data_IF_763770446040
#
_entry.id   IF_763770446040
#
_cell.length_a   1.000
_cell.length_b   1.000
_cell.length_c   1.000
_cell.angle_alpha   90.00
_cell.angle_beta   90.00
_cell.angle_gamma   90.00
#
_symmetry.space_group_name_H-M   'P 1'
#
loop_
_entity.id
_entity.type
_entity.pdbx_description
1 polymer ?
#
# COMPACT_ATOMS: atom_id res chain seq x y z
N UNK A 1 21.52 28.66 40.16
CA UNK A 1 20.84 27.16 39.83
C UNK A 1 19.78 27.61 38.41
N UNK A 2 19.98 28.71 38.12
CA UNK A 2 18.76 29.20 36.35
C UNK A 2 20.37 28.98 35.54
N UNK A 3 21.70 29.47 35.88
CA UNK A 3 22.56 29.77 35.12
C UNK A 3 23.18 28.09 34.44
N UNK A 4 23.44 27.30 35.84
CA UNK A 4 23.31 25.74 35.64
C UNK A 4 22.24 24.90 34.59
N UNK A 5 21.40 25.22 34.64
CA UNK A 5 20.16 25.02 34.42
C UNK A 5 20.17 25.34 32.63
N UNK A 6 21.23 26.58 32.11
CA UNK A 6 20.89 26.86 31.20
C UNK A 6 22.43 26.28 30.03
N UNK A 7 23.13 25.96 31.51
CA UNK A 7 24.57 25.47 30.63
C UNK A 7 24.08 23.63 30.17
N UNK A 8 23.18 23.62 30.69
CA UNK A 8 22.86 21.71 30.72
C UNK A 8 22.14 21.80 29.72
N UNK A 9 21.04 23.00 28.60
CA UNK A 9 20.52 22.54 28.01
C UNK A 9 21.08 22.41 26.58
N UNK A 10 19.81 21.42 25.87
CA UNK A 10 20.84 20.91 24.64
C UNK A 10 21.25 22.22 24.15
N UNK A 11 22.42 22.52 23.01
CA UNK A 11 22.88 23.27 22.24
C UNK A 11 22.28 23.73 20.53
N UNK A 12 21.89 22.52 20.33
CA UNK A 12 21.13 22.13 18.82
C UNK A 12 19.83 21.49 18.89
N UNK A 13 18.67 21.51 18.04
CA UNK A 13 17.28 21.25 17.47
C UNK A 13 17.70 19.73 18.04
N UNK A 14 18.79 18.91 17.23
CA UNK A 14 19.11 17.19 17.56
C UNK A 14 19.78 17.06 18.52
N UNK A 15 19.93 17.69 19.53
CA UNK A 15 20.64 17.28 20.88
C UNK A 15 19.16 17.62 21.80
N UNK A 16 18.38 18.13 21.47
CA UNK A 16 17.35 18.60 22.09
C UNK A 16 16.23 17.07 21.83
N UNK A 17 16.12 16.66 20.72
CA UNK A 17 15.22 15.20 19.76
C UNK A 17 16.18 14.01 20.71
N UNK A 18 17.47 14.34 20.64
CA UNK A 18 18.39 12.90 21.21
C UNK A 18 17.70 12.90 22.76
N UNK A 19 17.63 14.05 23.67
CA UNK A 19 17.74 13.74 24.95
C UNK A 19 16.58 13.12 25.11
N UNK A 20 15.25 14.02 24.42
CA UNK A 20 13.86 13.86 24.41
C UNK A 20 13.64 11.98 24.16
N UNK A 21 14.86 11.44 23.08
CA UNK A 21 14.00 10.11 22.74
C UNK A 21 15.21 9.38 23.98
N UNK A 22 16.13 9.71 24.61
CA UNK A 22 16.87 8.66 25.63
C UNK A 22 16.08 9.13 27.25
N UNK A 23 14.83 9.60 27.01
CA UNK A 23 14.00 9.72 28.45
C UNK A 23 13.11 9.19 27.88
N UNK A 24 12.89 7.98 26.84
CA UNK A 24 11.55 7.41 26.61
C UNK A 24 12.25 6.19 27.59
N UNK A 25 10.78 5.95 28.46
CA UNK A 25 10.53 4.32 29.34
C UNK A 25 11.02 3.02 27.71
N UNK A 26 11.60 2.82 28.53
CA UNK A 26 12.06 1.50 27.58
C UNK A 26 10.92 0.63 27.61
N UNK A 27 10.02 0.20 28.01
CA UNK A 27 8.99 -0.29 28.16
C UNK A 27 7.94 0.40 26.55
N UNK A 28 8.36 1.24 26.00
CA UNK A 28 7.46 1.77 24.99
C UNK A 28 8.26 2.46 23.86
N UNK A 29 9.63 1.55 23.69
CA UNK A 29 11.03 1.84 23.07
C UNK A 29 10.38 1.60 21.42
N UNK A 30 9.68 0.18 21.45
CA UNK A 30 9.31 -0.53 20.42
C UNK A 30 8.03 0.98 19.98
N UNK A 31 7.04 0.93 20.33
CA UNK A 31 5.95 1.83 20.58
C UNK A 31 5.86 3.36 19.55
N UNK A 32 7.01 3.50 20.73
CA UNK A 32 7.17 5.06 19.98
C UNK A 32 7.98 5.09 18.58
N UNK A 33 9.29 4.34 18.87
CA UNK A 33 10.35 3.54 17.42
C UNK A 33 8.62 3.45 16.16
N UNK A 34 7.55 2.75 16.42
CA UNK A 34 6.63 2.50 15.31
C UNK A 34 5.68 4.17 15.12
N UNK A 35 5.66 4.71 16.01
CA UNK A 35 5.40 6.13 15.70
C UNK A 35 6.04 7.09 14.97
N UNK A 36 7.13 7.26 15.20
CA UNK A 36 8.43 8.10 14.51
C UNK A 36 8.14 7.34 13.23
N UNK A 37 8.02 6.36 13.16
CA UNK A 37 8.37 5.92 11.44
C UNK A 37 7.02 6.01 10.93
N UNK A 38 5.91 6.03 11.37
CA UNK A 38 4.43 6.61 10.82
C UNK A 38 4.17 8.29 10.85
N UNK A 39 4.92 8.67 11.90
CA UNK A 39 5.06 10.19 11.14
C UNK A 39 5.39 10.71 10.15
N UNK A 40 7.02 9.72 9.99
CA UNK A 40 8.13 10.57 8.85
C UNK A 40 7.75 10.14 7.63
N UNK A 41 7.25 8.73 7.35
CA UNK A 41 7.23 8.26 6.28
C UNK A 41 5.69 7.87 5.56
N UNK A 42 4.60 8.28 6.65
CA UNK A 42 3.18 8.06 6.17
C UNK A 42 2.66 8.84 4.98
N UNK A 43 1.90 8.81 3.99
CA UNK A 43 1.36 9.15 2.54
C UNK A 43 0.70 10.49 2.87
N UNK A 44 0.11 10.38 4.11
CA UNK A 44 -0.08 11.60 4.68
C UNK A 44 -0.17 12.14 5.99
N UNK A 45 -0.76 13.61 6.60
CA UNK A 45 -0.44 13.37 8.19
C UNK A 45 -1.87 12.67 8.72
N UNK A 46 -1.59 11.94 9.72
CA UNK A 46 -2.36 11.42 10.54
C UNK A 46 -3.02 11.84 11.35
N UNK A 47 -4.23 11.51 12.08
CA UNK A 47 -5.07 11.61 13.09
C UNK A 47 -4.90 11.21 14.57
N UNK A 48 -5.23 11.53 15.37
CA UNK A 48 -4.86 11.19 16.83
C UNK A 48 -5.76 9.78 16.43
N UNK A 49 -6.15 9.44 16.11
CA UNK A 49 -7.47 8.43 16.39
C UNK A 49 -6.47 7.23 15.48
N UNK A 50 -6.21 7.61 14.01
CA UNK A 50 -5.44 6.67 13.59
C UNK A 50 -4.13 6.07 14.26
N UNK A 51 -3.25 7.38 14.85
CA UNK A 51 -2.41 7.00 15.72
C UNK A 51 -2.07 6.11 16.70
N UNK A 52 -3.69 6.53 17.86
CA UNK A 52 -4.05 5.30 18.41
C UNK A 52 -3.86 4.31 18.47
N UNK A 53 -4.92 3.78 16.89
CA UNK A 53 -5.04 2.40 16.44
C UNK A 53 -3.62 1.95 16.03
N UNK A 54 -2.54 2.68 15.06
CA UNK A 54 -1.30 2.06 15.15
C UNK A 54 -0.88 0.81 16.12
N UNK A 55 -1.02 1.87 17.48
CA UNK A 55 -0.24 1.74 18.45
C UNK A 55 -0.91 0.15 19.17
N UNK A 56 -1.96 -0.09 19.18
CA UNK A 56 -2.68 -1.61 18.88
C UNK A 56 -1.80 -2.78 18.28
N UNK A 57 -1.58 -2.50 17.38
CA UNK A 57 -0.86 -3.86 16.47
C UNK A 57 0.74 -3.82 17.27
N UNK A 58 0.74 -5.32 18.00
CA UNK A 58 2.21 -5.63 18.42
C UNK A 58 2.65 -6.05 17.39
N UNK A 59 4.05 -5.52 16.80
CA UNK A 59 4.69 -6.12 15.56
C UNK A 59 6.11 -6.92 16.00
N UNK A 60 6.25 -6.57 18.01
CA UNK A 60 7.45 -7.76 18.43
C UNK A 60 6.92 -9.08 18.54
N UNK A 61 5.64 -9.71 19.17
CA UNK A 61 4.65 -10.75 19.78
C UNK A 61 3.73 -11.41 18.98
N UNK A 62 3.21 -11.20 18.48
CA UNK A 62 1.92 -11.71 17.57
C UNK A 62 1.91 -11.14 16.15
N UNK A 63 2.20 -9.72 15.67
CA UNK A 63 1.95 -9.42 14.45
C UNK A 63 0.68 -9.32 14.43
N UNK A 64 -0.26 -9.08 15.19
CA UNK A 64 -1.81 -9.31 14.80
C UNK A 64 -2.37 -7.68 15.55
N UNK A 65 -3.51 -7.41 15.09
CA UNK A 65 -4.12 -6.42 15.83
C UNK A 65 -4.93 -6.58 17.25
N UNK A 66 -4.36 -6.11 18.11
CA UNK A 66 -4.98 -6.27 19.60
C UNK A 66 -5.77 -5.10 20.04
N UNK A 67 -7.34 -5.67 20.08
CA UNK A 67 -8.11 -4.36 20.68
C UNK A 67 -8.14 -4.12 22.29
N UNK A 68 -7.50 -4.76 22.67
CA UNK A 68 -7.44 -4.72 24.21
C UNK A 68 -6.54 -3.73 24.92
N UNK A 69 -5.45 -3.59 23.54
CA UNK A 69 -4.73 -2.61 23.72
C UNK A 69 -4.93 -0.94 23.12
N UNK A 70 -6.44 -1.21 22.97
CA UNK A 70 -7.14 0.44 22.54
C UNK A 70 -6.68 1.64 23.92
N UNK A 71 -5.92 2.78 23.75
CA UNK A 71 -6.12 3.65 24.42
C UNK A 71 -7.78 4.10 24.81
N UNK A 72 -8.10 4.63 25.93
CA UNK A 72 -9.33 5.16 26.46
C UNK A 72 -9.84 6.24 25.90
N UNK A 73 -8.66 7.30 25.73
CA UNK A 73 -8.25 8.48 25.20
C UNK A 73 -7.52 8.23 24.23
N UNK A 74 -7.83 8.48 23.25
CA UNK A 74 -6.50 8.69 21.84
C UNK A 74 -5.58 9.21 22.27
N UNK A 75 -5.81 10.40 22.55
CA UNK A 75 -4.70 11.31 22.45
C UNK A 75 -3.86 11.13 23.95
N UNK A 76 -4.20 9.62 25.02
CA UNK A 76 -2.95 9.51 25.55
C UNK A 76 -1.86 8.65 24.79
N UNK A 77 -1.46 8.56 23.71
CA UNK A 77 -0.63 8.76 22.79
C UNK A 77 0.32 10.02 22.42
N UNK A 78 -0.21 10.96 22.74
CA UNK A 78 0.25 11.88 22.85
C UNK A 78 1.65 12.14 23.85
N UNK A 79 1.43 11.44 25.09
CA UNK A 79 2.18 11.22 26.22
C UNK A 79 3.21 10.32 26.44
N UNK A 80 2.90 9.69 25.46
CA UNK A 80 4.37 8.88 24.97
C UNK A 80 5.12 9.95 24.58
N UNK A 81 5.48 10.63 24.38
CA UNK A 81 6.61 11.81 23.70
C UNK A 81 5.79 13.12 23.68
N UNK A 82 5.74 13.92 25.38
CA UNK A 82 5.54 15.00 24.89
C UNK A 82 6.20 16.29 24.68
N UNK A 83 7.64 15.96 24.12
CA UNK A 83 8.31 16.97 23.60
C UNK A 83 8.34 16.39 21.66
N UNK A 84 7.81 15.72 21.06
CA UNK A 84 8.07 15.42 19.53
C UNK A 84 6.52 15.69 19.63
N UNK A 85 5.35 15.44 19.52
CA UNK A 85 4.21 15.94 18.79
C UNK A 85 4.20 17.09 19.03
N UNK A 86 3.48 18.14 17.68
CA UNK A 86 3.44 19.43 17.55
C UNK A 86 2.02 18.86 16.82
N UNK A 87 1.04 19.08 17.47
CA UNK A 87 -0.16 19.44 16.74
C UNK A 87 -0.19 20.32 16.33
N UNK A 88 -0.41 20.92 14.83
CA UNK A 88 -0.95 21.62 14.26
C UNK A 88 -2.54 21.93 14.10
N UNK A 89 -3.25 23.11 13.71
CA UNK A 89 -4.16 23.39 12.88
C UNK A 89 -4.02 23.38 11.45
N UNK A 90 -5.04 22.71 10.88
CA UNK A 90 -4.92 22.70 9.26
C UNK A 90 -4.54 23.71 8.77
N UNK A 91 -3.13 24.10 8.49
CA UNK A 91 -2.11 25.21 7.77
C UNK A 91 -1.05 25.20 7.99
N UNK A 92 -0.23 24.29 8.27
CA UNK A 92 1.41 24.48 7.53
C UNK A 92 1.86 22.83 7.30
N UNK A 93 2.35 22.43 6.02
CA UNK A 93 3.07 21.49 6.37
C UNK A 93 4.54 21.63 6.14
N UNK A 94 5.13 20.88 7.36
CA UNK A 94 6.84 21.03 7.00
C UNK A 94 7.14 20.96 8.44
N UNK A 95 7.64 19.02 8.92
CA UNK A 95 8.57 18.69 9.19
C UNK A 95 9.98 18.35 8.60
N UNK A 96 11.34 18.94 8.62
CA UNK A 96 12.56 18.48 8.04
C UNK A 96 13.04 17.26 9.17
N UNK A 97 13.22 16.19 7.82
CA UNK A 97 13.55 15.36 8.52
C UNK A 97 15.12 15.12 9.30
N UNK A 98 15.06 14.27 10.13
CA UNK A 98 16.22 14.35 11.16
C UNK A 98 17.03 13.41 10.84
N UNK A 99 18.28 13.53 9.61
CA UNK A 99 18.98 13.02 9.12
C UNK A 99 20.40 12.25 10.47
N UNK A 100 20.40 12.74 11.44
CA UNK A 100 21.50 12.31 12.39
C UNK A 100 21.39 11.40 13.64
N UNK A 101 20.29 10.93 13.89
CA UNK A 101 19.98 9.77 14.73
C UNK A 101 21.41 8.59 14.67
N UNK A 102 21.63 8.31 13.84
CA UNK A 102 22.77 7.43 12.97
C UNK A 102 23.84 6.55 14.08
N UNK A 103 24.12 7.36 15.08
CA UNK A 103 25.42 7.25 15.74
C UNK A 103 25.48 7.49 17.41
N UNK A 104 24.51 7.78 17.67
CA UNK A 104 24.44 7.81 19.27
C UNK A 104 23.62 6.77 20.54
N UNK A 105 23.41 7.87 21.44
CA UNK A 105 22.61 7.18 22.32
C UNK A 105 21.17 6.45 22.17
N UNK A 106 20.61 7.28 21.05
CA UNK A 106 19.07 7.50 20.22
C UNK A 106 19.28 6.74 19.27
N UNK A 107 20.17 5.79 18.80
CA UNK A 107 20.22 5.10 17.77
C UNK A 107 19.38 3.78 17.56
N UNK A 108 19.42 3.46 18.40
CA UNK A 108 17.89 2.49 18.54
C UNK A 108 16.46 3.49 17.45
N UNK A 109 16.15 4.13 17.76
CA UNK A 109 15.74 4.81 16.90
C UNK A 109 15.56 5.66 15.75
N UNK A 110 16.82 4.87 14.94
CA UNK A 110 17.62 5.21 13.61
C UNK A 110 16.35 5.03 13.14
N UNK A 111 15.95 5.62 11.81
CA UNK A 111 14.87 5.16 11.06
C UNK A 111 15.75 5.15 9.57
N UNK A 112 15.52 4.07 9.19
CA UNK A 112 15.67 3.68 7.93
C UNK A 112 14.38 4.12 6.75
N UNK A 113 14.23 4.35 5.73
CA UNK A 113 13.00 4.15 4.92
C UNK A 113 12.47 3.09 4.82
N UNK A 114 13.50 1.64 4.27
CA UNK A 114 13.04 0.48 3.63
C UNK A 114 12.29 0.36 5.20
N UNK A 115 12.82 0.10 6.44
CA UNK A 115 12.45 -0.39 7.20
C UNK A 115 11.20 0.19 8.16
N UNK A 116 10.96 1.34 7.73
CA UNK A 116 9.66 2.42 7.87
C UNK A 116 8.64 1.59 7.17
N UNK A 117 8.99 1.84 5.80
CA UNK A 117 7.84 0.92 4.90
C UNK A 117 6.94 -0.02 5.52
N UNK A 118 8.37 -1.09 6.12
CA UNK A 118 8.12 -2.37 5.74
C UNK A 118 7.02 -2.26 7.67
N UNK A 119 7.62 -1.41 8.57
CA UNK A 119 6.59 -1.50 9.19
C UNK A 119 5.21 -1.06 9.48
N UNK A 120 5.30 0.37 8.34
CA UNK A 120 3.78 0.86 7.91
C UNK A 120 3.20 -0.26 7.22
N UNK A 121 3.70 -1.07 6.01
CA UNK A 121 2.87 -2.20 6.06
C UNK A 121 2.64 -3.57 6.66
N UNK A 122 3.25 -3.43 7.47
CA UNK A 122 3.25 -4.75 8.56
C UNK A 122 1.97 -4.31 9.06
N UNK A 123 1.65 -3.13 9.55
CA UNK A 123 0.64 -2.82 10.58
C UNK A 123 -0.60 -3.17 9.91
N UNK A 124 -0.59 -2.54 8.81
CA UNK A 124 -1.93 -2.03 7.43
C UNK A 124 -1.86 -3.82 7.65
N UNK A 125 -1.25 -4.46 7.25
CA UNK A 125 -1.86 -5.87 6.78
C UNK A 125 -2.18 -7.01 8.23
N UNK A 126 -1.68 -6.95 9.37
CA UNK A 126 -2.15 -6.71 10.27
C UNK A 126 -3.36 -6.34 11.20
N UNK A 127 -3.20 -4.99 10.60
CA UNK A 127 -4.54 -4.28 11.30
C UNK A 127 -6.01 -5.18 10.15
N UNK A 128 -6.11 -5.08 8.56
CA UNK A 128 -6.40 -5.72 7.91
C UNK A 128 -6.93 -6.57 7.90
N UNK A 129 -6.19 -7.77 8.64
CA UNK A 129 -6.40 -9.22 8.71
C UNK A 129 -6.91 -9.27 9.64
N UNK A 130 -7.54 -8.17 10.76
CA UNK A 130 -8.35 -8.54 12.04
C UNK A 130 -10.20 -8.95 11.11
N UNK A 131 -10.23 -8.21 10.36
CA UNK A 131 -11.50 -8.44 9.15
C UNK A 131 -11.94 -9.46 9.10
N UNK A 132 -11.96 -10.78 9.65
CA UNK A 132 -11.46 -12.20 9.57
C UNK A 132 -13.25 -12.69 9.59
N UNK A 133 -14.42 -11.86 9.89
CA UNK A 133 -16.10 -12.77 10.48
C UNK A 133 -16.82 -11.13 9.48
N UNK A 134 -17.90 -11.51 9.63
CA UNK A 134 -18.88 -10.29 8.56
C UNK A 134 -19.17 -9.91 9.66
N UNK A 135 -19.57 -8.66 9.34
CA UNK A 135 -20.07 -7.09 9.78
C UNK A 135 -21.81 -6.84 9.37
N UNK A 136 -21.95 -6.38 10.53
CA UNK A 136 -23.50 -5.92 10.09
C UNK A 136 -23.69 -4.45 9.21
N UNK A 137 -22.92 -3.61 9.28
CA UNK A 137 -22.63 -2.47 8.35
C UNK A 137 -21.62 -2.03 8.12
N UNK A 138 -21.31 -1.31 6.55
CA UNK A 138 -20.32 -0.92 6.25
C UNK A 138 -20.00 0.51 6.64
N UNK A 139 -21.05 1.04 7.47
CA UNK A 139 -20.94 2.61 8.02
C UNK A 139 -20.44 2.22 9.34
N UNK A 140 -20.57 1.18 10.45
CA UNK A 140 -20.71 0.90 11.47
C UNK A 140 -18.82 0.18 11.70
N UNK A 141 -18.37 -0.02 10.57
CA UNK A 141 -17.12 -0.73 10.47
C UNK A 141 -16.35 0.93 10.41
N UNK A 142 -16.62 1.55 9.21
CA UNK A 142 -15.88 2.58 9.24
C UNK A 142 -15.84 3.57 10.88
N UNK A 143 -17.03 3.67 10.96
CA UNK A 143 -16.87 4.88 12.42
C UNK A 143 -16.40 4.22 13.36
N UNK A 144 -15.81 3.07 13.59
CA UNK A 144 -15.28 2.26 14.55
C UNK A 144 -13.71 2.02 14.43
N UNK A 145 -13.59 1.94 13.09
CA UNK A 145 -12.51 1.60 12.70
C UNK A 145 -11.24 3.03 11.61
N UNK A 146 -10.72 3.57 12.85
CA UNK A 146 -10.06 4.88 12.34
C UNK A 146 -8.59 4.67 11.08
N UNK A 147 -7.42 3.47 11.24
CA UNK A 147 -6.51 3.34 10.37
C UNK A 147 -7.19 2.72 9.45
N UNK A 148 -8.71 2.24 9.44
CA UNK A 148 -9.13 1.35 7.79
C UNK A 148 -8.73 1.66 6.39
N UNK A 149 -9.13 3.18 6.55
CA UNK A 149 -9.29 3.96 5.49
C UNK A 149 -7.57 4.18 4.60
N UNK A 150 -6.36 4.09 5.84
CA UNK A 150 -5.18 4.25 5.53
C UNK A 150 -4.83 2.94 4.90
N UNK A 151 -4.92 1.86 5.82
CA UNK A 151 -4.63 0.84 5.47
C UNK A 151 -4.98 0.21 4.56
N UNK A 152 -6.45 0.28 4.58
CA UNK A 152 -6.57 -0.58 2.63
C UNK A 152 -6.12 -0.16 1.43
N UNK A 153 -5.91 1.56 1.18
CA UNK A 153 -5.44 2.41 0.53
C UNK A 153 -3.98 1.67 0.10
N UNK A 154 -3.13 2.30 1.45
CA UNK A 154 -1.47 2.30 1.17
C UNK A 154 -0.63 1.35 1.85
N UNK A 155 -1.12 0.09 2.11
CA UNK A 155 -0.29 -0.75 2.07
C UNK A 155 0.28 -1.23 0.89
N UNK A 156 0.28 -1.25 -0.18
CA UNK A 156 0.56 -1.80 -1.54
C UNK A 156 1.97 -0.90 -1.75
N UNK A 157 1.67 0.36 -2.12
CA UNK A 157 2.74 0.91 -1.72
C UNK A 157 4.28 1.03 -0.98
N UNK A 158 3.30 1.02 0.43
CA UNK A 158 4.44 0.60 1.41
C UNK A 158 5.35 -0.48 1.01
N UNK A 159 4.47 -1.63 1.13
CA UNK A 159 5.23 -3.29 0.99
C UNK A 159 6.13 -2.55 -0.58
N UNK A 160 6.02 -2.22 -1.91
CA UNK A 160 7.28 -2.01 -2.48
C UNK A 160 8.15 -1.11 -1.80
N UNK A 161 8.12 -0.19 -1.25
CA UNK A 161 9.25 0.97 -0.89
C UNK A 161 9.57 0.09 -0.23
N UNK A 162 9.59 -0.82 0.61
CA UNK A 162 10.19 -1.55 1.46
C UNK A 162 11.27 -2.73 1.22
N UNK A 163 10.95 -2.98 -0.25
CA UNK A 163 11.41 -3.88 -1.05
C UNK A 163 10.51 -4.97 -0.49
N UNK A 164 10.59 -5.89 -1.41
CA UNK A 164 9.31 -7.05 -0.68
C UNK A 164 10.84 -8.14 0.11
N UNK A 165 10.24 -8.52 1.53
CA UNK A 165 11.17 -9.33 2.13
C UNK A 165 10.64 -10.40 2.35
N UNK A 166 11.34 -11.32 1.89
CA UNK A 166 10.69 -12.82 1.82
C UNK A 166 10.48 -13.37 3.03
N UNK A 167 10.70 -13.51 3.75
CA UNK A 167 10.83 -13.26 5.07
C UNK A 167 9.60 -13.25 5.93
N UNK A 168 9.28 -11.75 5.66
CA UNK A 168 7.84 -10.76 6.75
C UNK A 168 6.76 -10.58 6.17
N UNK A 169 6.83 -9.82 4.81
CA UNK A 169 5.86 -9.09 4.32
C UNK A 169 5.21 -10.16 3.08
N UNK A 170 6.02 -11.07 2.56
CA UNK A 170 5.22 -12.07 1.86
C UNK A 170 4.05 -12.95 2.63
N UNK A 171 4.86 -13.49 3.44
CA UNK A 171 3.67 -14.01 4.49
C UNK A 171 2.38 -13.68 4.57
N UNK A 172 2.15 -12.20 4.87
CA UNK A 172 1.15 -11.40 5.38
C UNK A 172 0.81 -11.07 4.20
N UNK A 173 0.76 -10.82 3.35
CA UNK A 173 0.30 -10.42 1.90
C UNK A 173 -0.57 -11.29 1.52
N UNK A 174 0.77 -12.57 1.55
CA UNK A 174 -0.56 -13.98 0.64
C UNK A 174 -1.46 -14.34 1.79
N UNK A 175 -1.33 -13.87 3.40
CA UNK A 175 -2.32 -14.17 4.26
C UNK A 175 -3.87 -13.64 3.94
N UNK A 176 -3.81 -12.89 3.97
CA UNK A 176 -4.60 -11.50 3.35
C UNK A 176 -5.32 -12.36 2.32
N UNK A 177 -4.62 -12.40 1.45
CA UNK A 177 -5.18 -13.11 -0.18
C UNK A 177 -5.68 -14.35 0.08
N UNK A 178 -5.25 -15.06 0.96
CA UNK A 178 -5.79 -16.95 1.11
C UNK A 178 -7.08 -16.93 1.99
N UNK A 179 -6.84 -15.59 3.09
CA UNK A 179 -8.40 -15.56 4.31
C UNK A 179 -9.28 -15.00 3.80
N UNK A 180 -9.88 -15.73 2.93
CA UNK A 180 -11.21 -15.84 2.23
C UNK A 180 -12.02 -14.71 3.14
N UNK A 181 -12.15 -14.52 4.21
CA UNK A 181 -13.48 -13.48 4.72
C UNK A 181 -12.39 -11.96 5.16
N UNK A 182 -11.32 -11.92 5.05
CA UNK A 182 -10.71 -10.65 5.29
C UNK A 182 -10.30 -10.59 3.98
N UNK A 183 -9.79 -11.31 2.58
CA UNK A 183 -9.83 -11.09 1.49
C UNK A 183 -11.18 -9.98 0.65
N UNK A 184 -12.11 -10.99 0.85
CA UNK A 184 -13.26 -10.20 0.58
C UNK A 184 -13.40 -9.09 1.42
N UNK A 185 -13.98 -8.83 2.67
CA UNK A 185 -13.93 -7.52 3.54
C UNK A 185 -13.04 -6.46 3.24
N UNK A 186 -11.55 -7.18 2.56
CA UNK A 186 -10.58 -5.87 1.94
C UNK A 186 -11.00 -5.17 0.58
N UNK A 187 -11.41 -6.62 -0.05
CA UNK A 187 -11.85 -5.65 -1.43
C UNK A 187 -13.39 -4.71 -1.67
N UNK A 188 -14.16 -5.17 -0.15
CA UNK A 188 -15.04 -4.43 -0.55
C UNK A 188 -14.61 -3.22 0.22
N UNK A 189 -13.87 -2.77 1.16
CA UNK A 189 -13.51 -1.63 1.57
C UNK A 189 -12.97 -0.61 0.42
N UNK A 190 -12.18 -1.66 -0.13
CA UNK A 190 -11.07 -0.81 -1.61
C UNK A 190 -12.06 -0.42 -2.44
N UNK A 191 -12.85 -1.22 -3.42
CA UNK A 191 -13.37 -1.32 -4.37
C UNK A 191 -14.85 -1.73 -4.51
N UNK A 192 -15.49 -1.58 -2.73
CA UNK A 192 -17.03 -1.74 -2.96
C UNK A 192 -17.63 -2.87 -3.63
N UNK A 193 -16.98 -4.17 -3.45
CA UNK A 193 -17.22 -5.51 -4.07
C UNK A 193 -18.20 -5.54 -2.70
N UNK A 194 -19.33 -6.89 -2.68
CA UNK A 194 -19.48 -7.66 -1.78
C UNK A 194 -18.85 -8.09 -0.40
N UNK A 195 -19.07 -7.70 0.55
CA UNK A 195 -18.26 -7.77 2.00
C UNK A 195 -18.75 -9.41 2.26
N UNK A 196 -17.78 -10.52 2.62
CA UNK A 196 -18.07 -11.74 3.94
C UNK A 196 -19.39 -11.75 4.44
N UNK A 197 -20.37 -12.23 4.01
CA UNK A 197 -21.70 -12.29 4.75
C UNK A 197 -21.97 -13.41 5.75
N UNK A 198 -20.65 -14.76 5.67
CA UNK A 198 -20.80 -15.27 6.44
C UNK A 198 -21.14 -16.96 6.00
N UNK A 199 -21.52 -16.87 4.47
CA UNK A 199 -21.56 -18.08 3.73
C UNK A 199 -20.50 -18.26 2.26
N UNK A 200 -19.49 -19.39 2.34
CA UNK A 200 -18.94 -19.35 1.04
C UNK A 200 -19.61 -18.92 -0.22
N UNK A 201 -19.13 -17.76 -1.12
CA UNK A 201 -19.51 -17.80 -2.17
C UNK A 201 -19.68 -19.00 -3.42
N UNK A 202 -21.05 -19.36 -3.74
CA UNK A 202 -21.29 -20.39 -4.96
C UNK A 202 -21.40 -19.98 -6.16
N UNK A 203 -20.11 -20.06 -6.70
CA UNK A 203 -19.84 -20.42 -8.24
C UNK A 203 -21.46 -20.10 -8.83
N UNK A 204 -22.55 -20.43 -8.67
CA UNK A 204 -23.78 -20.94 -9.23
C UNK A 204 -24.51 -19.96 -9.30
N UNK A 205 -24.01 -18.68 -8.75
CA UNK A 205 -25.28 -17.44 -8.63
C UNK A 205 -24.74 -16.52 -9.06
N UNK A 206 -23.71 -16.15 -9.90
CA UNK A 206 -22.64 -15.24 -10.55
C UNK A 206 -23.35 -14.12 -11.29
N UNK A 207 -23.43 -13.07 -11.11
CA UNK A 207 -23.69 -11.73 -11.65
C UNK A 207 -22.66 -11.20 -12.47
N UNK A 208 -21.83 -12.00 -12.38
CA UNK A 208 -20.36 -11.66 -12.73
C UNK A 208 -19.45 -10.24 -12.24
N UNK A 209 -20.48 -9.29 -11.85
CA UNK A 209 -20.04 -8.00 -11.47
C UNK A 209 -20.01 -7.83 -10.04
N UNK A 210 -19.97 -8.57 -9.21
CA UNK A 210 -20.35 -8.77 -7.83
C UNK A 210 -19.07 -9.23 -6.99
N UNK A 211 -18.29 -10.14 -7.43
CA UNK A 211 -17.29 -10.94 -6.69
C UNK A 211 -15.95 -10.02 -7.06
N UNK A 212 -14.95 -10.06 -5.99
CA UNK A 212 -13.93 -9.38 -6.33
C UNK A 212 -13.35 -10.16 -7.41
N UNK A 213 -12.23 -9.39 -7.45
CA UNK A 213 -11.07 -10.25 -9.00
C UNK A 213 -10.32 -11.28 -8.06
N UNK A 214 -9.56 -12.15 -8.69
CA UNK A 214 -8.55 -13.32 -7.95
C UNK A 214 -7.55 -12.21 -7.68
N UNK A 215 -6.86 -12.80 -6.48
CA UNK A 215 -5.55 -12.04 -6.21
C UNK A 215 -4.06 -11.51 -6.80
N UNK A 216 -4.50 -12.38 -8.06
CA UNK A 216 -3.20 -12.33 -8.93
C UNK A 216 -3.65 -10.51 -9.68
N UNK A 217 -5.17 -10.16 -9.93
CA UNK A 217 -5.36 -8.72 -10.54
C UNK A 217 -4.69 -7.77 -9.66
N UNK A 218 -4.84 -8.08 -8.40
CA UNK A 218 -3.93 -6.63 -7.42
C UNK A 218 -2.89 -6.72 -7.28
N UNK A 219 -2.29 -7.93 -7.19
CA UNK A 219 -1.21 -8.02 -7.19
C UNK A 219 0.02 -7.50 -8.27
N UNK A 220 -1.01 -7.69 -9.24
CA UNK A 220 -0.13 -7.03 -10.68
C UNK A 220 -0.77 -5.53 -10.88
N UNK A 221 -1.67 -5.11 -10.40
CA UNK A 221 -2.15 -3.45 -10.49
C UNK A 221 -0.84 -2.67 -9.42
N UNK A 222 -1.05 -3.47 -8.46
CA UNK A 222 -0.17 -2.96 -7.25
C UNK A 222 1.33 -3.10 -7.93
N UNK A 223 1.71 -4.14 -8.85
CA UNK A 223 3.46 -4.47 -9.00
C UNK A 223 4.08 -5.25 -7.99
N UNK A 224 3.46 -5.89 -7.49
CA UNK A 224 4.09 -7.03 -6.41
C UNK A 224 4.27 -8.27 -6.97
N UNK A 225 5.31 -7.80 -8.06
CA UNK A 225 6.26 -9.14 -9.00
C UNK A 225 6.09 -9.89 -8.22
N UNK A 226 6.89 -10.14 -6.78
CA UNK A 226 7.19 -11.42 -6.27
C UNK A 226 5.98 -12.15 -6.04
N UNK A 227 5.14 -11.54 -5.33
CA UNK A 227 3.92 -12.09 -5.02
C UNK A 227 2.94 -12.77 -6.42
N UNK A 228 2.95 -11.88 -7.21
CA UNK A 228 2.72 -12.34 -8.70
C UNK A 228 2.89 -13.51 -9.40
N UNK A 229 4.11 -13.55 -8.82
CA UNK A 229 5.01 -14.93 -9.00
C UNK A 229 4.74 -16.04 -8.11
N UNK A 230 4.31 -15.65 -7.53
CA UNK A 230 4.04 -16.89 -6.22
C UNK A 230 2.85 -17.57 -6.52
N UNK A 231 1.93 -16.26 -6.55
CA UNK A 231 0.39 -17.05 -7.08
C UNK A 231 0.17 -17.71 -8.23
N UNK A 232 1.02 -17.50 -9.53
CA UNK A 232 1.04 -18.21 -10.33
C UNK A 232 1.73 -19.53 -10.58
N UNK A 233 2.74 -19.50 -9.42
CA UNK A 233 3.17 -20.72 -9.27
C UNK A 233 2.44 -21.75 -8.51
N UNK A 234 1.64 -21.03 -7.76
CA UNK A 234 0.23 -22.06 -7.33
C UNK A 234 -0.99 -22.10 -8.26
N UNK A 235 -0.96 -21.70 -9.38
CA UNK A 235 -1.83 -22.35 -10.41
C UNK A 235 -2.86 -21.18 -10.36
N UNK A 236 -2.97 -19.61 -10.36
CA UNK A 236 -3.53 -18.24 -10.37
C UNK A 236 -3.84 -18.76 -11.52
N UNK A 237 -5.01 -17.92 -12.12
CA UNK A 237 -5.96 -17.92 -13.63
C UNK A 237 -4.97 -16.74 -13.98
N UNK A 238 -4.27 -16.97 -14.81
CA UNK A 238 -3.34 -15.96 -15.67
C UNK A 238 -4.09 -14.55 -16.09
N UNK A 239 -4.77 -15.00 -16.69
CA UNK A 239 -5.99 -13.93 -17.29
C UNK A 239 -7.10 -13.14 -16.18
N UNK A 240 -6.79 -13.72 -14.90
CA UNK A 240 -7.92 -13.41 -13.62
C UNK A 240 -8.37 -11.57 -14.18
N UNK A 241 -9.20 -11.45 -14.26
CA UNK A 241 -10.55 -10.24 -14.47
C UNK A 241 -10.52 -9.21 -13.24
N UNK A 242 -10.60 -8.20 -13.49
CA UNK A 242 -11.09 -7.20 -12.36
C UNK A 242 -11.02 -5.92 -13.26
N UNK A 243 -11.49 -4.99 -12.59
CA UNK A 243 -11.76 -3.18 -12.77
C UNK A 243 -11.07 -2.81 -13.90
N UNK A 244 -9.85 -3.24 -14.37
CA UNK A 244 -9.27 -2.72 -15.46
C UNK A 244 -9.32 -3.67 -16.55
N UNK A 245 -9.83 -5.05 -16.46
CA UNK A 245 -9.98 -5.89 -17.49
C UNK A 245 -9.14 -6.79 -17.29
N UNK A 246 -7.64 -7.73 -17.54
CA UNK A 246 -7.18 -8.01 -16.59
C UNK A 246 -6.03 -8.25 -16.13
N UNK A 247 -5.74 -8.84 -15.27
CA UNK A 247 -4.24 -8.65 -14.70
C UNK A 247 -3.06 -8.30 -15.32
N UNK A 248 -2.84 -8.64 -16.76
CA UNK A 248 -1.91 -7.87 -17.35
C UNK A 248 -2.39 -6.87 -18.07
N UNK A 249 -3.69 -6.16 -18.19
CA UNK A 249 -4.37 -5.36 -18.36
C UNK A 249 -4.28 -4.06 -17.62
N UNK A 250 -4.43 -4.29 -16.10
CA UNK A 250 -3.59 -3.70 -14.68
C UNK A 250 -2.61 -2.85 -14.49
N UNK A 251 -1.59 -4.23 -14.83
CA UNK A 251 -0.32 -4.12 -14.58
C UNK A 251 0.38 -3.14 -15.71
N UNK A 252 -0.40 -3.16 -16.93
CA UNK A 252 0.01 -2.37 -18.09
C UNK A 252 -0.83 -0.29 -17.59
N UNK A 253 -1.74 -0.65 -17.04
CA UNK A 253 -2.68 1.01 -16.94
C UNK A 253 -1.10 1.36 -15.74
N UNK A 254 -0.84 0.63 -14.68
CA UNK A 254 0.27 1.13 -13.27
C UNK A 254 1.61 1.22 -14.08
N UNK A 255 1.88 0.80 -15.02
CA UNK A 255 3.18 1.23 -15.64
C UNK A 255 4.31 0.06 -15.07
N UNK A 256 3.99 -1.15 -14.56
CA UNK A 256 4.85 -2.18 -13.93
C UNK A 256 5.36 -2.69 -14.85
N UNK A 257 6.28 -2.87 -15.33
CA UNK A 257 7.18 -3.35 -16.31
C UNK A 257 7.34 -5.01 -16.00
N UNK A 258 8.22 -4.89 -15.32
CA UNK A 258 8.65 -6.34 -14.19
C UNK A 258 6.97 -7.22 -14.45
N UNK A 259 6.53 -6.79 -13.61
CA UNK A 259 5.24 -7.63 -13.41
C UNK A 259 4.48 -7.63 -15.33
N UNK A 260 4.41 -7.03 -16.19
CA UNK A 260 3.56 -7.05 -17.26
C UNK A 260 4.73 -8.43 -18.02
N UNK A 261 6.04 -8.05 -18.00
CA UNK A 261 6.77 -8.83 -18.18
C UNK A 261 6.50 -10.67 -18.01
N UNK A 262 6.37 -10.66 -16.63
CA UNK A 262 6.35 -11.97 -15.80
C UNK A 262 5.05 -12.62 -16.14
N UNK A 263 3.80 -11.59 -16.48
CA UNK A 263 2.58 -11.88 -16.87
C UNK A 263 2.79 -12.49 -18.48
N UNK A 264 3.35 -11.66 -19.58
CA UNK A 264 3.30 -12.39 -20.59
C UNK A 264 4.32 -13.44 -21.00
N UNK A 265 5.52 -13.67 -19.84
CA UNK A 265 6.28 -14.85 -20.40
C UNK A 265 5.61 -15.98 -19.53
N UNK A 266 4.45 -16.01 -18.85
CA UNK A 266 3.58 -16.82 -18.44
C UNK A 266 1.69 -17.10 -19.27
N UNK A 267 2.05 -16.42 -20.37
CA UNK A 267 1.23 -16.59 -21.43
C UNK A 267 0.25 -15.94 -21.25
N UNK A 268 -0.01 -14.74 -20.69
CA UNK A 268 -1.24 -13.88 -20.31
C UNK A 268 -1.54 -13.42 -21.99
N UNK A 269 -3.05 -13.14 -22.00
CA UNK A 269 -3.35 -13.03 -23.73
C UNK A 269 -3.06 -11.13 -23.65
N UNK A 270 -1.82 -11.37 -24.47
CA UNK A 270 -1.34 -9.57 -24.75
C UNK A 270 -2.73 -8.55 -25.57
N UNK A 271 -3.89 -9.25 -25.78
CA UNK A 271 -4.37 -8.34 -26.65
C UNK A 271 -5.86 -8.16 -25.31
N UNK A 272 -5.81 -9.00 -24.89
CA UNK A 272 -7.35 -9.68 -24.05
C UNK A 272 -7.98 -7.91 -23.62
N UNK A 273 -9.05 -7.77 -24.09
CA UNK A 273 -10.00 -6.65 -23.66
C UNK A 273 -10.71 -6.27 -22.80
N UNK A 274 -10.22 -5.55 -22.08
CA UNK A 274 -11.64 -5.03 -21.03
C UNK A 274 -12.17 -4.05 -20.86
N UNK A 275 -13.07 -4.04 -19.78
CA UNK A 275 -13.68 -2.72 -19.68
C UNK A 275 -13.12 -1.28 -19.91
N UNK A 276 -11.78 -1.25 -19.92
CA UNK A 276 -10.78 0.38 -20.07
C UNK A 276 -10.33 0.05 -21.57
N UNK A 277 -10.39 -0.96 -22.08
CA UNK A 277 -9.81 -1.47 -23.10
C UNK A 277 -8.52 -2.06 -23.13
N UNK A 278 -7.66 -2.60 -23.87
CA UNK A 278 -6.48 -3.95 -23.88
C UNK A 278 -5.52 -3.14 -23.36
N UNK A 279 -4.44 -3.92 -22.78
CA UNK A 279 -2.94 -3.75 -22.04
C UNK A 279 -2.52 -2.65 -23.03
N UNK A 280 -2.09 -2.66 -24.13
CA UNK A 280 -1.60 -1.28 -25.32
C UNK A 280 -2.38 -0.08 -25.07
N UNK A 281 -3.52 -0.39 -25.07
CA UNK A 281 -4.14 1.39 -25.20
C UNK A 281 -4.15 2.04 -23.95
N UNK A 282 -4.19 0.84 -22.65
CA UNK A 282 -3.89 1.13 -21.38
C UNK A 282 -2.88 1.75 -20.88
N UNK A 283 -1.77 1.24 -21.58
CA UNK A 283 -0.12 1.74 -21.41
C UNK A 283 0.09 2.68 -22.08
N UNK A 284 -0.51 3.32 -23.64
CA UNK A 284 -0.51 4.26 -24.01
C UNK A 284 -0.95 5.76 -23.83
N UNK A 285 -2.49 5.71 -23.27
CA UNK A 285 -2.88 6.18 -22.62
C UNK A 285 -2.23 7.15 -21.54
N UNK A 286 -1.87 6.58 -20.70
CA UNK A 286 -0.63 6.74 -19.29
C UNK A 286 0.91 6.98 -19.44
N UNK A 287 1.29 6.87 -20.70
CA UNK A 287 2.55 7.02 -21.49
C UNK A 287 3.51 6.31 -20.87
N UNK A 288 3.21 5.18 -20.11
CA UNK A 288 4.28 3.98 -19.91
C UNK A 288 5.13 3.20 -21.21
N UNK A 289 6.24 4.43 -21.64
CA UNK A 289 6.66 4.09 -22.68
C UNK A 289 7.58 2.74 -22.75
N UNK A 290 8.35 2.30 -22.00
CA UNK A 290 9.24 0.93 -21.62
C UNK A 290 8.29 -0.23 -21.64
N UNK A 291 6.37 -0.21 -21.03
CA UNK A 291 5.66 -1.22 -21.06
C UNK A 291 5.02 -1.08 -22.74
N UNK A 292 5.13 0.18 -23.64
CA UNK A 292 4.33 -0.34 -24.81
C UNK A 292 5.44 -0.37 -25.64
N UNK A 293 6.63 -0.32 -25.36
CA UNK A 293 7.54 -1.36 -26.25
C UNK A 293 7.91 -2.43 -26.08
N UNK A 294 7.62 -3.21 -24.68
CA UNK A 294 7.61 -4.05 -24.71
C UNK A 294 6.44 -5.29 -24.99
N UNK A 295 5.44 -4.69 -25.02
CA UNK A 295 4.07 -4.72 -26.07
C UNK A 295 4.40 -5.22 -27.17
N UNK A 296 4.71 -4.35 -27.56
CA UNK A 296 5.10 -4.09 -29.38
C UNK A 296 6.12 -5.09 -29.45
N UNK A 297 7.13 -5.45 -29.11
CA UNK A 297 8.41 -6.53 -28.86
C UNK A 297 7.79 -7.80 -28.60
N UNK A 298 6.70 -7.76 -27.84
CA UNK A 298 5.59 -9.18 -27.73
C UNK A 298 4.75 -9.47 -28.66
N UNK A 299 4.50 -8.83 -29.82
CA UNK A 299 3.57 -8.69 -31.06
C UNK A 299 2.44 -8.42 -30.64
N UNK A 300 2.06 -7.50 -29.96
CA UNK A 300 0.67 -6.79 -29.38
C UNK A 300 0.33 -5.89 -30.44
N UNK A 301 -1.07 -6.05 -30.90
CA UNK A 301 -1.85 -5.68 -31.80
C UNK A 301 -2.21 -4.07 -31.78
N UNK A 302 -1.18 -3.56 -32.40
CA UNK A 302 -1.87 -2.06 -32.38
C UNK A 302 -2.77 -1.52 -33.01
N UNK A 303 -3.45 -2.06 -33.57
CA UNK A 303 -4.91 -1.59 -34.45
C UNK A 303 -6.06 -1.72 -33.58
N UNK A 304 -6.08 -2.34 -32.08
CA UNK A 304 -6.71 -2.16 -31.38
C UNK A 304 -7.84 -1.13 -30.99
N UNK A 305 -8.93 -1.06 -30.68
CA UNK A 305 -9.48 0.15 -30.38
C UNK A 305 -10.46 -0.29 -29.70
N UNK A 306 -10.76 0.90 -28.85
CA UNK A 306 -11.67 1.25 -27.25
C UNK A 306 -12.55 2.44 -27.61
N UNK A 307 -14.04 2.45 -26.95
CA UNK A 307 -14.27 3.31 -27.87
C UNK A 307 -13.91 4.06 -29.10
N UNK A 308 -13.71 3.43 -30.23
CA UNK A 308 -13.37 3.73 -31.17
C UNK A 308 -11.91 4.74 -31.21
N UNK A 309 -11.24 4.59 -30.26
CA UNK A 309 -9.61 5.21 -29.81
C UNK A 309 -8.73 4.12 -30.15
N UNK A 310 -7.49 4.74 -30.60
CA UNK A 310 -6.50 3.64 -30.98
C UNK A 310 -5.63 3.94 -29.82
N UNK A 311 -4.19 3.10 -29.44
CA UNK A 311 -3.24 3.61 -28.98
C UNK A 311 -2.67 4.44 -29.51
N UNK A 312 -2.25 5.43 -30.20
CA UNK A 312 -1.82 6.45 -30.56
C UNK A 312 -2.61 7.90 -30.51
N UNK A 313 -4.18 7.20 -30.58
CA UNK A 313 -5.38 8.59 -30.01
C UNK A 313 -5.17 8.73 -28.51
N UNK A 314 -5.29 7.83 -28.12
CA UNK A 314 -5.03 7.95 -26.57
C UNK A 314 -3.80 8.40 -26.23
N UNK A 315 -2.34 7.97 -26.68
CA UNK A 315 -1.38 8.36 -26.37
C UNK A 315 -1.54 10.31 -26.71
N UNK A 316 -2.08 10.61 -27.71
CA UNK A 316 -1.92 12.51 -28.15
C UNK A 316 -3.22 13.05 -27.17
N UNK A 317 -4.37 12.12 -26.72
CA UNK A 317 -5.53 12.45 -26.33
C UNK A 317 -4.34 13.01 -24.79
N UNK A 318 -3.86 11.97 -24.30
CA UNK A 318 -3.23 12.56 -22.67
C UNK A 318 -1.78 13.21 -23.27
N UNK A 319 -1.47 13.77 -24.05
CA UNK A 319 -0.50 14.49 -24.20
C UNK A 319 1.14 13.47 -23.76
N UNK A 320 1.27 12.68 -24.34
CA UNK A 320 2.62 11.91 -24.07
C UNK A 320 2.80 10.87 -25.22
N UNK A 321 3.70 12.27 -26.04
CA UNK A 321 4.35 12.66 -27.21
C UNK A 321 5.26 11.44 -27.85
N UNK A 322 6.28 11.29 -26.37
CA UNK A 322 6.72 9.80 -26.60
C UNK A 322 6.35 8.98 -27.40
N UNK A 323 5.33 8.23 -26.56
CA UNK A 323 4.60 6.87 -26.95
C UNK A 323 3.68 7.28 -28.42
N UNK A 324 3.39 8.62 -28.90
CA UNK A 324 2.97 8.68 -29.68
C UNK A 324 3.90 8.71 -31.27
N UNK A 325 5.14 9.22 -30.80
CA UNK A 325 5.96 9.37 -32.12
C UNK A 325 6.44 7.92 -32.03
N UNK A 326 6.93 6.68 -31.03
CA UNK A 326 7.10 5.33 -31.19
C UNK A 326 5.60 5.13 -32.39
N UNK A 327 4.23 5.06 -32.10
CA UNK A 327 3.32 4.49 -32.44
C UNK A 327 3.23 4.57 -33.67
N UNK A 328 3.26 6.16 -34.27
CA UNK A 328 2.91 6.75 -35.52
C UNK A 328 4.25 6.04 -36.34
N UNK A 329 5.45 5.78 -35.77
CA UNK A 329 6.32 4.74 -36.64
C UNK A 329 6.12 3.37 -37.18
N UNK A 330 5.39 2.90 -36.48
CA UNK A 330 5.26 1.37 -36.35
C UNK A 330 3.82 1.58 -37.78
N UNK A 331 4.03 1.13 -38.97
CA UNK A 331 3.08 0.79 -40.16
C UNK A 331 2.95 -0.88 -40.33
#
# INVERSE_FOLDING_TARGET
MLRQALCCLPRSLDAMYTEALCRINKDYSGLVSMVLQWLTYSTRPLSIEELAEIATVDLASTTRFDPDRRFLDPRDILGLCPSIFVTTTPGNPGLETLEDIQSGPASQYAITESKAHACIAKVCLAYLLQFDRPYTTMQDVVQSSFLLRYATNYWPLHAKRAGLDADTLCPMIMELFRLEPAYLNWTAFLDGYTPFNGDCFSEDNDDGLNHPPHPLYYASSFGLGDIARQLINTNAPIDSKGLAGTALAAACLSGHLETVRLLLDNSADIDAQGALGSPILLAAGRGHMEVVKLLLERGADVTQQSEGQTALEEARKYGHEDVARLLSSIH
#
